data_IF_281025014738
#
_entry.id   IF_281025014738
#
_cell.length_a   1.000
_cell.length_b   1.000
_cell.length_c   1.000
_cell.angle_alpha   90.00
_cell.angle_beta   90.00
_cell.angle_gamma   90.00
#
_symmetry.space_group_name_H-M   'P 1'
#
loop_
_entity.id
_entity.type
_entity.pdbx_description
1 polymer ?
#
# COMPACT_ATOMS: atom_id res chain seq x y z
N UNK A 1 3.01 -10.95 19.07
CA UNK A 1 2.18 -9.77 18.23
C UNK A 1 1.60 -10.61 16.84
N UNK A 2 0.57 -10.52 16.93
CA UNK A 2 -0.24 -10.78 15.61
C UNK A 2 -0.15 -10.03 14.57
N UNK A 3 0.42 -10.41 13.11
CA UNK A 3 0.37 -9.31 12.06
C UNK A 3 -0.96 -9.23 11.40
N UNK A 4 -1.84 -8.27 11.57
CA UNK A 4 -2.99 -7.95 11.24
C UNK A 4 -2.80 -8.06 9.79
N UNK A 5 -3.33 -8.49 8.30
CA UNK A 5 -3.55 -9.04 7.55
C UNK A 5 -4.54 -8.56 6.94
N UNK A 6 -4.50 -7.57 5.51
CA UNK A 6 -5.38 -6.81 4.48
C UNK A 6 -5.14 -7.31 2.96
N UNK A 7 -6.48 -7.70 2.69
CA UNK A 7 -6.38 -8.03 1.07
C UNK A 7 -6.41 -6.82 0.27
N UNK A 8 -5.90 -6.38 -0.29
CA UNK A 8 -6.00 -5.19 -1.49
C UNK A 8 -7.00 -5.83 -2.84
N UNK A 9 -8.00 -5.19 -2.90
CA UNK A 9 -9.29 -5.66 -3.13
C UNK A 9 -9.00 -4.41 -4.78
N UNK A 10 -8.58 -3.43 -5.18
CA UNK A 10 -8.92 -2.44 -5.66
C UNK A 10 -7.37 -1.58 -5.70
N UNK A 11 -6.67 -1.02 -7.04
CA UNK A 11 -5.86 -0.34 -7.12
C UNK A 11 -6.41 0.67 -7.96
N UNK A 12 -6.17 1.99 -7.08
CA UNK A 12 -6.98 2.89 -7.72
C UNK A 12 -5.96 4.00 -8.78
N UNK A 13 -4.81 4.17 -8.43
CA UNK A 13 -3.84 4.84 -9.21
C UNK A 13 -2.50 4.52 -9.16
N UNK A 14 -0.88 4.57 -9.78
CA UNK A 14 -0.29 4.76 -10.00
C UNK A 14 0.49 6.11 -10.37
N UNK A 15 1.13 6.78 -9.36
CA UNK A 15 1.84 7.66 -9.69
C UNK A 15 3.95 8.15 -9.51
N UNK A 16 4.01 8.37 -11.02
CA UNK A 16 5.58 8.09 -10.45
C UNK A 16 5.84 9.57 -10.04
N UNK A 17 6.68 10.03 -8.98
CA UNK A 17 7.12 11.12 -8.68
C UNK A 17 8.49 10.99 -8.53
N UNK A 18 9.83 12.08 -8.68
CA UNK A 18 11.23 11.74 -8.99
C UNK A 18 11.89 10.62 -9.05
N UNK A 19 11.92 10.10 -7.59
CA UNK A 19 12.68 9.25 -7.30
C UNK A 19 12.20 7.59 -6.84
N UNK A 20 10.35 7.81 -6.92
CA UNK A 20 9.63 6.90 -6.35
C UNK A 20 8.32 6.73 -7.02
N UNK A 21 7.54 5.87 -6.60
CA UNK A 21 6.20 5.83 -6.92
C UNK A 21 4.70 5.89 -5.80
N UNK A 22 4.32 5.92 -5.94
CA UNK A 22 3.08 6.34 -4.95
C UNK A 22 1.90 5.32 -5.67
N UNK A 23 1.32 4.43 -4.69
CA UNK A 23 0.27 3.65 -5.31
C UNK A 23 -0.77 3.97 -4.21
N UNK A 24 -2.09 4.21 -4.79
CA UNK A 24 -3.34 4.34 -3.68
C UNK A 24 -3.81 2.86 -4.27
N UNK A 25 -4.48 2.33 -3.37
CA UNK A 25 -5.24 1.21 -3.16
C UNK A 25 -6.39 1.18 -2.48
N UNK A 26 -7.66 -0.05 -2.63
CA UNK A 26 -8.17 -0.20 -1.45
C UNK A 26 -7.97 -1.75 -0.84
N UNK A 27 -8.35 -1.91 0.41
CA UNK A 27 -8.14 -3.25 0.42
C UNK A 27 -9.33 -3.65 2.10
N UNK A 28 -9.02 -4.55 2.45
CA UNK A 28 -10.20 -5.36 3.19
C UNK A 28 -9.39 -6.02 4.19
N UNK A 29 -9.58 -4.83 5.65
CA UNK A 29 -8.85 -6.10 6.54
C UNK A 29 -9.42 -7.47 7.04
N UNK A 30 -8.43 -8.38 6.97
CA UNK A 30 -9.06 -9.77 7.51
C UNK A 30 -9.35 -9.86 8.40
N UNK A 31 -8.77 -9.13 9.87
CA UNK A 31 -9.27 -9.38 10.57
C UNK A 31 -10.67 -8.74 11.73
N UNK A 32 -11.16 -7.58 11.35
CA UNK A 32 -12.41 -6.42 11.42
C UNK A 32 -12.97 -6.49 10.55
N UNK A 33 -12.70 -6.95 9.02
CA UNK A 33 -13.84 -7.12 8.35
C UNK A 33 -14.78 -5.70 7.09
N UNK A 34 -13.07 -4.70 8.00
CA UNK A 34 -13.41 -3.05 7.26
C UNK A 34 -12.76 -3.05 6.39
N UNK A 35 -13.42 -1.91 5.32
CA UNK A 35 -12.69 -1.53 4.29
C UNK A 35 -11.92 -0.30 4.67
N UNK A 36 -10.74 0.32 3.84
CA UNK A 36 -9.85 0.78 3.86
C UNK A 36 -9.24 1.72 2.85
N UNK A 37 -8.92 2.65 2.48
CA UNK A 37 -7.95 3.25 1.58
C UNK A 37 -6.56 3.73 1.68
N UNK A 38 -5.77 3.28 0.90
CA UNK A 38 -4.34 3.80 1.88
C UNK A 38 -3.28 3.94 0.21
N UNK A 39 -2.42 4.38 0.97
CA UNK A 39 -1.23 5.26 -0.40
C UNK A 39 0.05 4.29 0.09
N UNK A 40 0.80 3.55 -0.54
CA UNK A 40 2.09 3.55 -0.68
C UNK A 40 2.88 3.83 -1.05
N UNK A 41 4.12 3.78 -0.99
CA UNK A 41 5.27 4.16 -1.71
C UNK A 41 6.21 2.99 -1.94
N UNK A 42 7.04 3.06 -3.21
CA UNK A 42 7.68 1.92 -3.54
C UNK A 42 8.67 2.93 -4.30
N UNK A 43 10.50 1.89 -4.41
CA UNK A 43 11.34 3.04 -4.96
C UNK A 43 11.66 2.28 -6.43
N UNK A 44 10.76 1.57 -7.19
CA UNK A 44 11.18 1.32 -8.60
C UNK A 44 9.31 0.86 -9.04
N UNK A 45 9.51 1.09 -10.42
CA UNK A 45 8.25 0.73 -11.11
C UNK A 45 7.95 -0.82 -10.87
N UNK A 46 9.09 -1.32 -10.90
CA UNK A 46 8.68 -3.31 -11.07
C UNK A 46 7.61 -3.34 -9.74
N UNK A 47 8.49 -2.70 -8.40
CA UNK A 47 7.77 -2.69 -7.17
C UNK A 47 5.87 -2.14 -7.08
N UNK A 48 5.71 -0.71 -7.50
CA UNK A 48 4.40 -0.57 -7.57
C UNK A 48 3.38 -1.03 -8.38
N UNK A 49 4.07 -1.98 -9.71
CA UNK A 49 3.51 -2.88 -10.59
C UNK A 49 3.45 -4.01 -9.96
N UNK A 50 4.08 -4.74 -9.39
CA UNK A 50 3.55 -5.73 -8.07
C UNK A 50 2.64 -5.35 -6.93
N UNK A 51 2.23 -4.94 -6.38
CA UNK A 51 0.43 -4.54 -6.26
C UNK A 51 -0.32 -4.84 -6.71
N UNK A 52 -1.29 -5.39 -6.96
CA UNK A 52 -2.37 -5.79 -7.52
C UNK A 52 -3.43 -6.20 -6.59
N UNK A 53 -5.11 -6.02 -7.14
CA UNK A 53 -5.93 -6.74 -6.31
C UNK A 53 -5.79 -8.60 -6.32
N UNK A 54 -6.26 -8.72 -5.04
CA UNK A 54 -5.59 -9.95 -4.32
C UNK A 54 -4.27 -10.18 -3.64
N UNK A 55 -3.38 -9.62 -3.78
CA UNK A 55 -2.38 -9.41 -2.77
C UNK A 55 -2.67 -9.28 -1.13
N UNK A 56 -2.28 -9.87 -0.05
CA UNK A 56 -2.71 -9.85 0.97
C UNK A 56 -1.19 -8.87 1.60
N UNK A 57 -1.92 -8.53 2.33
CA UNK A 57 -0.16 -7.39 2.96
C UNK A 57 -0.53 -7.05 4.45
N UNK A 58 0.77 -6.75 5.14
CA UNK A 58 0.59 -6.48 6.48
C UNK A 58 0.22 -5.12 6.72
N UNK A 59 -0.96 -4.82 7.55
CA UNK A 59 -1.72 -4.13 8.26
C UNK A 59 -0.40 -3.13 9.12
N UNK A 60 0.09 -3.34 9.36
CA UNK A 60 1.18 -2.85 10.16
C UNK A 60 2.69 -2.38 8.78
N UNK A 61 2.65 -2.55 7.96
CA UNK A 61 3.46 -1.52 6.60
C UNK A 61 2.31 -0.86 6.22
N UNK A 62 1.17 -0.91 5.95
CA UNK A 62 0.22 -0.17 5.24
C UNK A 62 -0.37 1.64 6.17
N UNK A 63 -0.53 1.42 7.46
CA UNK A 63 -0.70 2.00 8.33
C UNK A 63 0.35 3.33 8.74
N UNK A 64 1.92 2.80 8.33
CA UNK A 64 2.45 3.43 8.30
C UNK A 64 3.57 3.70 7.36
N UNK A 65 2.23 4.80 6.94
CA UNK A 65 2.61 5.79 5.81
C UNK A 65 4.26 6.33 5.94
N UNK A 66 5.18 5.38 5.58
CA UNK A 66 6.64 5.92 6.27
C UNK A 66 7.07 6.85 6.13
N UNK A 67 7.20 7.62 7.10
CA UNK A 67 8.51 8.67 7.98
C UNK A 67 9.57 8.83 7.17
N UNK A 68 9.48 8.75 5.44
CA UNK A 68 10.16 9.02 4.91
C UNK A 68 10.20 10.45 4.47
N UNK A 69 10.48 10.88 5.22
CA UNK A 69 11.03 12.46 5.19
C UNK A 69 11.25 12.91 3.44
N UNK A 70 10.28 13.26 3.19
CA UNK A 70 10.00 13.50 1.27
C UNK A 70 11.22 14.67 1.45
N UNK A 71 12.10 13.59 0.62
CA UNK A 71 13.35 14.18 0.07
C UNK A 71 13.18 15.57 -0.41
N UNK A 72 13.41 16.95 -0.29
CA UNK A 72 13.18 18.14 -0.38
C UNK A 72 14.53 18.77 -1.28
#
# INVERSE_FOLDING_TARGET
MTTKNALVYRVLSRSKFHDFWIVSFMAFDLGTGEHFMEDVTFRSAKEAFALKPGNIIPLDQCLYGFDMELPF
#
